data_IF_236308211964
#
_entry.id   IF_236308211964
#
_cell.length_a   1.000
_cell.length_b   1.000
_cell.length_c   1.000
_cell.angle_alpha   90.00
_cell.angle_beta   90.00
_cell.angle_gamma   90.00
#
_symmetry.space_group_name_H-M   'P 1'
#
loop_
_entity.id
_entity.type
_entity.pdbx_description
1 polymer ?
#
# COMPACT_ATOMS: atom_id res chain seq x y z
N UNK A 1 11.84 -2.09 21.37
CA UNK A 1 12.81 -1.59 20.48
C UNK A 1 12.31 -1.83 18.85
N UNK A 2 11.33 -2.82 18.57
CA UNK A 2 10.38 -3.15 17.35
C UNK A 2 9.53 -1.58 16.80
N UNK A 3 8.92 -1.06 18.14
CA UNK A 3 7.95 0.08 17.91
C UNK A 3 8.63 1.67 17.17
N UNK A 4 9.87 1.91 17.74
CA UNK A 4 10.78 2.56 17.29
C UNK A 4 11.33 2.74 16.22
N UNK A 5 11.82 1.52 15.05
CA UNK A 5 11.67 1.13 14.26
C UNK A 5 10.67 1.45 13.04
N UNK A 6 9.92 1.03 13.55
CA UNK A 6 8.17 1.58 12.68
C UNK A 6 8.32 2.88 12.40
N UNK A 7 8.53 3.81 13.67
CA UNK A 7 8.43 4.94 13.87
C UNK A 7 9.03 5.77 12.68
N UNK A 8 10.59 5.36 12.97
CA UNK A 8 11.53 6.01 11.97
C UNK A 8 11.25 5.85 10.57
N UNK A 9 10.75 4.32 10.19
CA UNK A 9 10.27 4.39 8.92
C UNK A 9 9.24 4.69 8.45
N UNK A 10 8.67 5.30 8.87
CA UNK A 10 7.01 5.66 8.73
C UNK A 10 7.52 7.33 8.50
N UNK A 11 8.35 7.79 9.62
CA UNK A 11 8.77 9.02 8.98
C UNK A 11 9.27 9.51 7.74
N UNK A 12 10.30 8.71 7.81
CA UNK A 12 11.08 8.21 6.51
C UNK A 12 10.67 7.78 5.15
N UNK A 13 9.35 7.45 5.70
CA UNK A 13 8.51 7.01 4.46
C UNK A 13 7.65 8.59 4.02
N UNK A 14 7.25 9.00 4.83
CA UNK A 14 6.61 10.64 4.87
C UNK A 14 7.23 11.84 4.19
N UNK A 15 8.89 11.59 4.80
CA UNK A 15 9.83 12.44 4.32
C UNK A 15 9.88 12.69 2.44
N UNK A 16 9.69 11.01 2.28
CA UNK A 16 10.26 11.26 0.66
C UNK A 16 9.17 11.34 0.17
N UNK A 17 7.72 10.97 0.94
CA UNK A 17 6.18 11.71 -0.11
C UNK A 17 6.16 12.88 -0.25
N UNK A 18 6.22 13.53 1.32
CA UNK A 18 6.47 15.02 0.70
C UNK A 18 7.36 15.67 -0.01
N UNK A 19 8.69 15.33 -0.52
CA UNK A 19 9.78 15.65 -1.25
C UNK A 19 8.98 15.40 -2.44
N UNK A 20 8.35 14.54 -2.56
CA UNK A 20 8.38 13.94 -4.29
C UNK A 20 7.14 14.56 -4.60
N UNK A 21 5.48 15.33 -3.56
CA UNK A 21 5.06 16.06 -3.99
C UNK A 21 5.63 17.23 -3.67
N UNK A 22 5.91 17.48 -3.36
CA UNK A 22 6.80 18.91 -3.49
C UNK A 22 7.55 19.09 -4.80
N UNK A 23 8.21 18.43 -5.63
CA UNK A 23 8.86 18.31 -6.66
C UNK A 23 7.79 17.87 -7.75
N UNK A 24 6.60 17.40 -7.63
CA UNK A 24 5.41 16.83 -8.56
C UNK A 24 4.39 18.40 -8.42
N UNK A 25 4.30 19.51 -7.42
CA UNK A 25 3.79 20.66 -7.36
C UNK A 25 4.72 21.56 -8.12
N UNK A 26 5.65 21.47 -8.05
CA UNK A 26 6.26 22.57 -8.53
C UNK A 26 5.85 22.66 -10.37
N UNK A 27 5.34 21.77 -11.36
CA UNK A 27 5.58 21.61 -12.72
C UNK A 27 4.08 22.47 -12.54
N UNK A 28 3.19 21.62 -11.71
CA UNK A 28 1.38 22.19 -11.55
C UNK A 28 1.38 23.90 -11.44
N UNK A 29 2.40 24.37 -10.24
CA UNK A 29 2.41 25.45 -10.01
C UNK A 29 3.01 26.54 -11.65
N UNK A 30 3.94 26.19 -12.03
CA UNK A 30 4.42 26.64 -13.24
C UNK A 30 3.33 26.39 -14.84
N UNK A 31 2.03 25.63 -14.63
CA UNK A 31 0.80 25.19 -15.51
C UNK A 31 0.28 26.44 -14.88
N UNK A 32 0.01 26.07 -13.26
CA UNK A 32 -1.52 27.37 -13.00
C UNK A 32 -1.36 28.91 -13.49
N UNK A 33 0.00 28.96 -13.29
CA UNK A 33 0.70 30.47 -13.53
C UNK A 33 0.87 31.06 -14.67
N UNK A 34 0.79 30.07 -16.18
CA UNK A 34 0.78 30.23 -17.57
C UNK A 34 -0.47 30.23 -17.65
N UNK A 35 -1.82 29.36 -17.21
CA UNK A 35 -2.47 29.30 -17.41
C UNK A 35 -3.90 31.09 -16.95
N UNK A 36 -2.63 31.82 -15.91
CA UNK A 36 -3.07 33.09 -15.19
C UNK A 36 -4.56 32.44 -13.91
N UNK A 37 -4.32 30.89 -13.55
CA UNK A 37 -4.99 30.72 -12.89
C UNK A 37 -4.56 30.86 -11.36
N UNK A 38 -5.38 31.03 -10.32
CA UNK A 38 -4.95 31.30 -9.00
C UNK A 38 -4.46 30.34 -8.23
N UNK A 39 -2.70 30.15 -7.62
CA UNK A 39 -2.08 28.95 -7.47
C UNK A 39 -3.09 28.77 -6.53
N UNK A 40 -3.60 28.86 -5.61
CA UNK A 40 -5.01 28.14 -4.55
C UNK A 40 -4.79 26.75 -5.20
N UNK A 41 -5.45 26.92 -6.63
CA UNK A 41 -6.26 25.53 -7.26
C UNK A 41 -4.76 24.32 -7.52
N UNK A 42 -3.86 25.12 -7.19
CA UNK A 42 -2.79 23.74 -7.07
C UNK A 42 -2.67 23.06 -5.75
N UNK A 43 -3.51 23.24 -5.00
CA UNK A 43 -3.79 22.37 -3.40
C UNK A 43 -4.89 21.31 -3.56
N UNK A 44 -5.93 21.85 -4.65
CA UNK A 44 -6.68 20.84 -4.73
C UNK A 44 -6.58 19.62 -5.64
N UNK A 45 -5.00 20.09 -7.02
CA UNK A 45 -4.82 19.17 -7.19
C UNK A 45 -3.54 17.91 -6.87
N UNK A 46 -3.15 18.73 -5.41
CA UNK A 46 -2.37 17.95 -4.42
C UNK A 46 -2.93 17.19 -3.68
N UNK A 47 -4.52 17.30 -3.52
CA UNK A 47 -5.42 16.52 -2.54
C UNK A 47 -5.68 15.58 -2.92
N UNK A 48 -5.88 14.42 -4.54
CA UNK A 48 -5.46 13.31 -4.68
C UNK A 48 -3.90 12.64 -5.02
N UNK A 49 -2.88 13.90 -5.21
CA UNK A 49 -1.58 13.38 -5.27
C UNK A 49 -0.82 12.94 -3.81
N UNK A 50 -1.10 13.38 -2.60
CA UNK A 50 -1.06 13.68 -1.24
C UNK A 50 -1.99 12.26 -0.78
N UNK A 51 -3.34 12.52 -1.23
CA UNK A 51 -4.52 11.83 -0.44
C UNK A 51 -4.38 10.10 -0.59
N UNK A 52 -3.92 9.77 -1.75
CA UNK A 52 -3.95 8.11 -2.66
C UNK A 52 -2.88 8.09 -1.27
N UNK A 53 -1.60 8.25 -1.81
CA UNK A 53 -0.10 7.41 -0.97
C UNK A 53 -0.58 7.48 0.69
N UNK A 54 -1.30 8.62 1.16
CA UNK A 54 -1.25 8.33 2.55
C UNK A 54 -2.56 7.58 3.01
N UNK A 55 -3.65 7.42 2.44
CA UNK A 55 -4.85 6.41 2.54
C UNK A 55 -4.38 5.03 2.08
N UNK A 56 -3.41 4.43 0.73
CA UNK A 56 -2.74 3.88 0.74
C UNK A 56 -1.72 2.93 2.07
N UNK A 57 -1.11 3.94 2.53
CA UNK A 57 0.20 3.49 3.25
C UNK A 57 -0.85 3.28 5.23
N UNK A 58 -1.87 3.78 5.20
CA UNK A 58 -2.70 4.00 6.15
C UNK A 58 -3.58 2.63 6.46
N UNK A 59 -4.09 2.16 4.87
CA UNK A 59 -4.33 0.55 4.51
C UNK A 59 -3.44 -0.22 4.89
N UNK A 60 -2.48 0.14 4.63
CA UNK A 60 -1.54 -0.99 4.70
C UNK A 60 -0.86 -1.33 5.96
N UNK A 61 -0.71 -0.26 6.89
CA UNK A 61 -0.43 -0.65 8.13
C UNK A 61 -1.06 -0.90 8.89
N UNK A 62 -2.51 -0.46 9.26
CA UNK A 62 -3.85 -0.78 10.23
C UNK A 62 -3.86 -1.92 10.12
N UNK A 63 -3.86 -2.26 11.53
CA UNK A 63 -4.29 -4.14 11.85
C UNK A 63 -5.75 -4.00 11.47
N UNK A 64 -6.41 -5.01 10.58
CA UNK A 64 -7.77 -4.76 9.93
C UNK A 64 -8.19 -5.05 10.66
N UNK A 65 -9.45 -5.00 11.87
CA UNK A 65 -10.39 -6.34 12.76
C UNK A 65 -10.53 -7.16 11.94
N UNK A 66 -11.06 -7.25 10.83
CA UNK A 66 -11.54 -8.85 9.84
C UNK A 66 -10.90 -9.23 8.85
N UNK A 67 -9.71 -9.47 8.64
CA UNK A 67 -9.20 -10.02 7.49
C UNK A 67 -9.42 -11.43 7.59
N UNK A 68 -10.15 -12.02 6.35
CA UNK A 68 -10.00 -13.08 6.17
C UNK A 68 -8.76 -13.66 6.63
N UNK A 69 -8.98 -14.85 6.85
CA UNK A 69 -7.84 -16.09 7.64
C UNK A 69 -6.78 -16.58 6.19
N UNK A 70 -5.27 -15.74 6.49
CA UNK A 70 -4.90 -16.02 5.06
C UNK A 70 -4.77 -17.48 4.13
N UNK A 71 -5.16 -17.35 3.15
CA UNK A 71 -4.82 -18.95 2.49
C UNK A 71 -3.73 -19.58 2.43
N UNK A 72 -4.11 -20.82 3.59
CA UNK A 72 -3.24 -21.51 3.86
C UNK A 72 -2.17 -21.80 2.48
N UNK A 73 -0.77 -21.17 2.41
CA UNK A 73 0.02 -21.33 1.70
C UNK A 73 0.87 -23.04 2.07
N UNK A 74 0.10 -23.82 1.73
CA UNK A 74 0.62 -25.16 1.38
C UNK A 74 1.58 -25.49 0.01
N UNK A 75 2.85 -25.61 1.16
CA UNK A 75 4.14 -25.57 -0.14
C UNK A 75 3.45 -26.96 -1.34
N UNK A 76 3.73 -26.43 -2.43
CA UNK A 76 2.99 -27.71 -3.90
C UNK A 76 3.21 -29.02 -3.78
N UNK A 77 4.36 -29.09 -2.71
CA UNK A 77 4.79 -30.76 -2.32
C UNK A 77 3.98 -31.09 -1.73
N UNK A 78 3.25 -30.77 -0.29
CA UNK A 78 2.57 -30.89 0.78
C UNK A 78 1.01 -30.83 -0.26
N UNK A 79 0.70 -29.97 -0.85
CA UNK A 79 -0.65 -30.03 -1.35
C UNK A 79 -0.74 -31.63 -1.95
N UNK A 80 0.56 -31.86 -3.07
CA UNK A 80 0.23 -33.17 -3.50
C UNK A 80 0.41 -34.34 -2.89
N UNK A 81 0.81 -34.02 -1.85
CA UNK A 81 0.88 -35.13 -1.08
C UNK A 81 -0.36 -36.18 -0.06
N UNK A 82 -1.09 -34.48 0.28
CA UNK A 82 -2.33 -34.73 0.67
C UNK A 82 -3.37 -35.17 -0.15
N UNK A 83 -3.42 -35.03 -1.53
CA UNK A 83 -4.11 -35.52 -2.52
C UNK A 83 -3.88 -36.56 -2.74
N UNK A 84 -2.61 -37.13 -3.26
CA UNK A 84 -2.02 -38.50 -2.80
C UNK A 84 -2.86 -39.47 -1.61
N UNK A 85 -2.85 -38.85 -0.77
CA UNK A 85 -3.51 -39.82 0.68
C UNK A 85 -5.15 -39.51 0.21
N UNK A 86 -5.72 -38.58 -0.09
CA UNK A 86 -7.13 -38.64 -0.23
C UNK A 86 -7.55 -39.58 -1.41
N UNK A 87 -6.62 -39.70 -2.52
CA UNK A 87 -7.43 -40.69 -3.45
C UNK A 87 -6.92 -42.30 -3.11
N UNK A 88 -5.73 -42.07 -2.25
CA UNK A 88 -5.68 -43.60 -1.69
C UNK A 88 -6.31 -44.02 -0.93
N UNK A 89 -6.95 -43.35 0.15
CA UNK A 89 -8.21 -43.51 0.83
C UNK A 89 -9.20 -43.48 0.11
N UNK A 90 -9.81 -42.56 -1.15
CA UNK A 90 -10.97 -43.00 -1.64
C UNK A 90 -11.13 -44.37 -2.44
N UNK A 91 -10.02 -45.13 -2.94
CA UNK A 91 -9.92 -46.40 -3.20
C UNK A 91 -9.96 -47.39 -3.19
N UNK A 92 -10.18 -47.32 -1.43
CA UNK A 92 -10.60 -48.76 -0.13
C UNK A 92 -11.74 -48.52 0.12
N UNK A 93 -12.55 -47.77 -0.42
CA UNK A 93 -13.67 -47.92 -0.28
C UNK A 93 -14.64 -48.93 -1.86
#
# INVERSE_FOLDING_TARGET
>A
MAVESVGATLERALLVHAVLALLALWPALKLLARAGLPRAWAAVLALPILGWPVFATYLAVVRWPTLPPRPERLHTRERLRREREARAAAGRG
#
